data_IF_994074625553
#
_entry.id   IF_994074625553
#
_cell.length_a   1.000
_cell.length_b   1.000
_cell.length_c   1.000
_cell.angle_alpha   90.00
_cell.angle_beta   90.00
_cell.angle_gamma   90.00
#
_symmetry.space_group_name_H-M   'P 1'
#
loop_
_entity.id
_entity.type
_entity.pdbx_description
1 polymer ?
#
# COMPACT_ATOMS: atom_id res chain seq x y z
N UNK A 1 -17.18 22.64 -46.81
CA UNK A 1 -17.78 22.95 -46.00
C UNK A 1 -16.60 22.13 -44.65
N UNK A 2 -16.25 22.94 -43.81
CA UNK A 2 -14.96 22.13 -42.94
C UNK A 2 -15.87 21.79 -41.38
N UNK A 3 -16.20 21.00 -41.45
CA UNK A 3 -16.97 20.56 -40.05
C UNK A 3 -15.74 20.58 -38.59
N UNK A 4 -15.34 21.61 -38.58
CA UNK A 4 -14.63 21.90 -37.36
C UNK A 4 -15.79 21.43 -35.61
N UNK A 5 -14.96 20.16 -35.16
CA UNK A 5 -16.07 19.68 -34.10
C UNK A 5 -15.27 19.24 -33.00
N UNK A 6 -14.74 20.14 -32.11
CA UNK A 6 -13.95 19.85 -30.95
C UNK A 6 -13.84 18.52 -30.06
N UNK A 7 -12.76 18.01 -30.12
CA UNK A 7 -12.50 16.55 -29.42
C UNK A 7 -13.07 17.27 -28.21
N UNK A 8 -14.46 16.12 -27.43
CA UNK A 8 -13.94 16.11 -26.12
C UNK A 8 -13.31 15.60 -25.31
N UNK A 9 -12.85 16.78 -24.51
CA UNK A 9 -12.05 16.37 -23.37
C UNK A 9 -12.95 15.87 -22.32
N UNK A 10 -12.44 14.58 -21.65
CA UNK A 10 -12.86 14.27 -20.77
C UNK A 10 -13.00 14.64 -19.63
N UNK A 11 -13.97 15.47 -19.37
CA UNK A 11 -13.89 16.50 -18.43
C UNK A 11 -13.81 15.65 -16.90
N UNK A 12 -13.88 14.70 -16.34
CA UNK A 12 -13.78 13.37 -15.04
C UNK A 12 -12.60 12.40 -15.51
N UNK A 13 -10.88 12.99 -15.80
CA UNK A 13 -10.39 11.99 -15.80
C UNK A 13 -9.72 11.56 -13.97
N UNK A 14 -10.16 10.73 -13.22
CA UNK A 14 -9.70 10.32 -11.86
C UNK A 14 -7.91 10.42 -12.33
N UNK A 15 -7.37 11.11 -11.72
CA UNK A 15 -5.92 11.28 -11.46
C UNK A 15 -5.75 11.80 -9.34
N UNK A 16 -5.11 10.30 -9.34
CA UNK A 16 -4.76 10.49 -7.81
C UNK A 16 -3.74 11.64 -7.49
N UNK A 17 -3.94 12.38 -6.47
CA UNK A 17 -2.41 13.16 -6.43
C UNK A 17 -1.58 12.82 -5.12
N UNK A 18 -2.24 12.23 -4.06
CA UNK A 18 -2.06 11.40 -3.22
C UNK A 18 -2.45 9.69 -3.20
N UNK A 19 -1.48 9.19 -3.11
CA UNK A 19 -1.54 7.43 -3.18
C UNK A 19 -1.09 6.98 -1.94
N UNK A 20 -1.65 6.08 -1.05
CA UNK A 20 -1.29 5.28 -0.06
C UNK A 20 -0.77 4.01 -0.83
N UNK A 21 -0.03 3.37 -0.82
CA UNK A 21 0.75 1.95 -0.76
C UNK A 21 0.93 1.11 0.55
N UNK A 22 -0.07 0.09 0.77
CA UNK A 22 -0.30 -1.41 2.06
C UNK A 22 1.26 -1.77 1.33
N UNK A 23 1.92 -2.10 2.41
CA UNK A 23 3.30 -2.96 1.90
C UNK A 23 3.73 -3.44 3.24
N UNK A 24 4.31 -5.18 2.64
CA UNK A 24 4.50 -6.05 3.53
C UNK A 24 5.27 -6.98 3.21
N UNK A 25 6.19 -6.70 2.60
CA UNK A 25 7.32 -7.42 1.52
C UNK A 25 6.80 -8.29 0.42
N UNK A 26 5.21 -8.51 0.43
CA UNK A 26 5.20 -9.62 -0.41
C UNK A 26 5.30 -9.33 -1.90
N UNK A 27 5.52 -10.71 -2.45
CA UNK A 27 5.69 -10.20 -4.21
C UNK A 27 4.12 -9.37 -4.62
N UNK A 28 2.86 -9.32 -3.89
CA UNK A 28 1.85 -8.61 -4.68
C UNK A 28 1.96 -7.49 -4.08
N UNK A 29 2.66 -7.25 -3.04
CA UNK A 29 3.00 -5.53 -2.19
C UNK A 29 4.10 -5.15 -3.29
N UNK A 30 4.99 -5.97 -3.42
CA UNK A 30 6.03 -5.60 -4.37
C UNK A 30 5.62 -5.04 -5.73
N UNK A 31 5.01 -5.36 -6.44
CA UNK A 31 3.99 -5.07 -7.55
C UNK A 31 3.02 -3.80 -7.23
N UNK A 32 2.32 -4.09 -6.08
CA UNK A 32 1.84 -2.91 -6.17
C UNK A 32 2.46 -1.07 -5.97
N UNK A 33 3.62 -1.44 -5.30
CA UNK A 33 4.65 -0.38 -5.14
C UNK A 33 4.96 -0.25 -6.34
N UNK A 34 5.44 -1.07 -7.33
CA UNK A 34 5.90 -0.43 -8.47
C UNK A 34 4.54 0.14 -9.58
N UNK A 35 3.25 -0.21 -9.48
CA UNK A 35 2.19 -0.16 -10.13
C UNK A 35 2.24 1.64 -9.46
N UNK A 36 2.62 2.01 -8.16
CA UNK A 36 1.78 3.62 -7.83
C UNK A 36 3.46 4.00 -7.95
N UNK A 37 4.32 3.61 -8.61
CA UNK A 37 5.49 4.45 -8.89
C UNK A 37 5.24 4.59 -10.43
N UNK A 38 4.48 3.52 -11.22
CA UNK A 38 3.99 3.84 -12.68
C UNK A 38 2.89 5.16 -12.39
N UNK A 39 2.16 5.51 -12.08
CA UNK A 39 1.37 5.95 -11.78
C UNK A 39 1.93 7.46 -11.30
N UNK A 40 2.60 7.16 -10.28
CA UNK A 40 3.05 8.63 -9.96
C UNK A 40 4.38 9.39 -10.72
N UNK A 41 4.98 8.23 -11.46
CA UNK A 41 5.69 8.98 -12.42
C UNK A 41 4.84 9.51 -13.73
N UNK A 42 4.13 9.07 -14.52
CA UNK A 42 3.17 9.77 -15.26
C UNK A 42 2.12 11.12 -15.05
N UNK A 43 1.81 10.78 -14.01
CA UNK A 43 0.67 11.74 -13.35
C UNK A 43 1.42 13.04 -11.67
N UNK A 44 2.43 12.70 -11.07
CA UNK A 44 3.07 13.25 -10.35
C UNK A 44 2.71 13.42 -9.45
N UNK A 45 1.89 11.45 -8.69
CA UNK A 45 1.40 11.63 -7.21
C UNK A 45 2.04 11.88 -6.46
N UNK A 46 1.98 12.17 -4.88
CA UNK A 46 2.80 11.89 -4.22
C UNK A 46 2.74 10.27 -3.54
N UNK A 47 3.55 9.26 -3.13
CA UNK A 47 3.32 8.03 -2.68
C UNK A 47 3.67 8.03 -1.30
N UNK A 48 2.98 7.84 -0.61
CA UNK A 48 2.98 7.13 1.45
C UNK A 48 2.99 5.55 1.30
N UNK A 49 4.01 5.28 1.23
CA UNK A 49 4.40 3.81 1.39
C UNK A 49 3.67 3.15 3.64
N UNK A 50 2.74 2.56 3.64
CA UNK A 50 2.23 2.01 4.85
C UNK A 50 2.47 0.75 4.93
N UNK A 51 3.51 0.53 6.20
CA UNK A 51 3.79 -0.88 6.61
C UNK A 51 3.19 -0.79 8.18
N UNK A 52 1.85 -2.16 8.52
CA UNK A 52 1.41 -2.59 9.64
C UNK A 52 2.39 -3.37 10.10
N UNK A 53 3.02 -3.07 11.48
CA UNK A 53 3.44 -4.14 12.16
C UNK A 53 2.67 -5.40 12.70
N UNK A 54 2.37 -6.40 12.24
CA UNK A 54 1.57 -7.08 13.04
C UNK A 54 2.18 -8.18 14.46
N UNK A 55 2.09 -8.31 15.30
CA UNK A 55 2.82 -9.17 16.34
C UNK A 55 1.87 -10.39 16.46
N UNK A 56 2.56 -11.62 16.55
CA UNK A 56 2.31 -12.83 16.64
C UNK A 56 1.23 -12.89 17.78
N UNK A 57 -0.26 -13.44 17.93
CA UNK A 57 -1.12 -13.77 18.72
C UNK A 57 -0.58 -15.07 19.88
N UNK A 58 0.18 -14.64 20.69
CA UNK A 58 0.65 -14.96 22.03
C UNK A 58 -0.61 -15.78 22.81
N UNK A 59 -0.56 -17.47 22.66
CA UNK A 59 -1.68 -17.88 23.57
C UNK A 59 -0.60 -18.32 25.11
N UNK A 60 -1.77 -18.68 25.94
CA UNK A 60 -1.41 -18.67 27.35
C UNK A 60 -0.26 -19.55 27.58
N UNK A 61 1.19 -18.92 28.11
CA UNK A 61 2.21 -19.77 28.39
C UNK A 61 3.23 -18.39 28.63
N UNK A 62 4.35 -18.70 29.32
CA UNK A 62 5.14 -18.01 30.11
C UNK A 62 6.41 -17.71 28.42
N UNK A 63 5.90 -17.36 27.38
CA UNK A 63 6.94 -17.40 26.12
C UNK A 63 6.79 -15.82 26.24
N UNK A 64 7.95 -15.29 26.57
CA UNK A 64 8.37 -14.16 26.99
C UNK A 64 8.99 -13.82 25.47
N UNK A 65 7.96 -13.27 24.25
CA UNK A 65 8.61 -12.62 23.39
C UNK A 65 9.67 -11.06 23.14
N UNK A 66 10.74 -10.95 22.68
CA UNK A 66 11.60 -9.66 22.44
C UNK A 66 10.42 -8.99 21.39
N UNK A 67 9.32 -8.37 21.90
CA UNK A 67 8.70 -7.56 20.79
C UNK A 67 9.58 -6.08 20.58
N UNK A 68 11.14 -5.86 20.94
CA UNK A 68 12.00 -4.80 19.93
C UNK A 68 12.36 -5.33 19.26
N UNK A 69 12.94 -6.32 19.40
CA UNK A 69 13.20 -7.40 18.15
C UNK A 69 12.76 -8.06 16.96
N UNK A 70 11.77 -8.12 17.28
CA UNK A 70 10.68 -8.49 16.57
C UNK A 70 10.46 -7.30 15.40
N UNK A 71 10.09 -6.17 16.14
CA UNK A 71 9.67 -4.70 15.42
C UNK A 71 10.82 -4.88 14.64
N UNK A 72 11.85 -4.69 14.61
CA UNK A 72 13.35 -4.16 14.08
C UNK A 72 13.43 -5.28 13.36
N UNK A 73 13.09 -6.38 13.22
CA UNK A 73 13.35 -7.77 12.46
C UNK A 73 12.08 -7.19 11.27
N UNK A 74 11.15 -7.06 11.26
CA UNK A 74 10.07 -6.76 10.72
C UNK A 74 10.50 -5.34 9.68
N UNK A 75 11.03 -4.54 10.84
CA UNK A 75 11.27 -3.16 9.74
C UNK A 75 12.26 -3.55 8.71
N UNK A 76 13.56 -3.95 9.46
CA UNK A 76 14.25 -4.81 8.24
C UNK A 76 14.01 -5.44 7.42
N UNK A 77 12.81 -6.38 7.11
CA UNK A 77 12.48 -7.11 5.78
C UNK A 77 11.55 -5.80 5.38
N UNK A 78 11.01 -5.27 5.59
CA UNK A 78 10.14 -4.15 4.94
C UNK A 78 11.24 -3.05 3.90
N UNK A 79 12.33 -2.54 4.98
CA UNK A 79 13.14 -1.84 4.27
C UNK A 79 13.87 -2.20 3.37
N UNK A 80 14.29 -3.77 3.03
CA UNK A 80 15.13 -4.56 2.67
C UNK A 80 14.49 -4.76 1.48
N UNK A 81 13.45 -4.97 0.90
CA UNK A 81 12.10 -5.18 0.12
C UNK A 81 12.27 -3.63 -0.86
N UNK A 82 11.80 -2.40 0.12
CA UNK A 82 11.37 -1.64 -0.39
C UNK A 82 12.18 -0.89 -0.82
N UNK A 83 13.51 -0.81 -0.18
CA UNK A 83 14.26 0.37 -0.73
C UNK A 83 15.61 0.41 -2.40
N UNK A 84 15.33 -0.57 -2.85
CA UNK A 84 15.48 -0.88 -4.04
C UNK A 84 14.59 -0.23 -4.95
N UNK A 85 13.38 -0.25 -4.80
CA UNK A 85 12.12 0.31 -5.88
C UNK A 85 12.43 1.66 -5.37
N UNK A 86 12.05 2.39 -3.99
CA UNK A 86 12.58 3.92 -4.13
C UNK A 86 13.62 4.63 -4.41
N UNK A 87 14.41 3.86 -4.28
CA UNK A 87 16.14 4.22 -5.31
C UNK A 87 15.82 4.54 -6.56
N UNK A 88 15.19 3.50 -7.22
CA UNK A 88 14.95 3.33 -8.78
C UNK A 88 13.56 4.56 -8.84
N UNK A 89 12.59 4.76 -8.19
CA UNK A 89 11.75 5.55 -8.22
C UNK A 89 12.22 7.05 -7.96
N UNK A 90 13.14 7.38 -6.85
CA UNK A 90 13.87 8.42 -7.31
C UNK A 90 14.43 9.02 -8.04
N UNK A 91 15.18 7.67 -8.99
CA UNK A 91 15.96 8.31 -10.26
C UNK A 91 15.04 8.66 -11.51
N UNK A 92 13.63 7.91 -11.51
CA UNK A 92 12.36 9.12 -12.11
C UNK A 92 11.71 9.86 -11.81
N UNK A 93 12.61 10.85 -10.67
CA UNK A 93 11.83 11.94 -9.75
C UNK A 93 10.56 11.93 -8.82
N UNK A 94 10.16 10.30 -8.64
CA UNK A 94 9.22 9.85 -8.04
C UNK A 94 9.54 9.86 -6.83
N UNK A 95 8.47 10.69 -5.64
CA UNK A 95 9.51 10.60 -3.56
C UNK A 95 8.56 9.92 -3.32
N UNK A 96 8.86 8.93 -2.55
CA UNK A 96 8.05 7.80 -1.58
C UNK A 96 8.64 8.81 -0.38
N UNK A 97 7.64 8.35 0.53
CA UNK A 97 7.03 8.62 1.89
C UNK A 97 7.24 7.02 2.49
N UNK A 98 7.92 6.49 3.09
CA UNK A 98 7.59 5.43 4.19
C UNK A 98 7.13 5.60 5.76
N UNK A 99 5.85 4.80 6.02
CA UNK A 99 5.16 5.10 7.41
C UNK A 99 5.73 3.88 7.75
N UNK A 100 5.46 3.21 9.11
CA UNK A 100 5.11 1.94 10.09
C UNK A 100 4.64 2.98 10.80
N UNK A 101 3.09 1.56 11.36
CA UNK A 101 2.32 1.52 12.19
C UNK A 101 2.00 0.63 12.78
N UNK A 102 1.24 0.25 14.18
CA UNK A 102 1.02 -1.23 15.03
C UNK A 102 -0.09 -1.20 14.79
N UNK A 103 -0.08 -2.53 14.65
CA UNK A 103 -1.71 -2.98 14.72
C UNK A 103 -2.44 -2.86 16.28
N UNK A 104 -3.18 -1.85 15.94
CA UNK A 104 -4.18 -1.20 17.29
C UNK A 104 -5.52 -3.05 17.27
N UNK A 105 -6.27 -3.08 16.49
CA UNK A 105 -7.01 -4.24 16.48
C UNK A 105 -6.54 -5.20 15.35
N UNK A 106 -6.66 -4.76 14.13
CA UNK A 106 -6.29 -5.45 12.62
C UNK A 106 -5.58 -4.75 11.91
N UNK A 107 -4.43 -5.53 10.96
CA UNK A 107 -3.96 -4.39 9.89
C UNK A 107 -4.84 -3.63 8.90
N UNK A 108 -5.88 -4.08 8.66
CA UNK A 108 -6.44 -3.36 7.77
C UNK A 108 -7.28 -2.16 8.33
N UNK A 109 -7.62 -2.05 9.65
CA UNK A 109 -8.26 -0.83 10.69
C UNK A 109 -6.72 -0.37 10.74
N UNK A 110 -5.80 -0.76 11.16
CA UNK A 110 -4.37 0.41 10.91
C UNK A 110 -4.18 0.79 9.88
N UNK A 111 -4.29 -0.21 8.80
CA UNK A 111 -4.25 1.04 7.45
C UNK A 111 -5.12 1.93 7.36
N UNK A 112 -6.41 1.82 7.29
CA UNK A 112 -7.16 2.96 7.16
C UNK A 112 -7.58 3.57 8.17
N UNK A 113 -6.49 3.77 8.98
CA UNK A 113 -6.68 4.79 10.51
C UNK A 113 -5.46 5.89 9.84
N UNK A 114 -4.31 5.21 9.58
CA UNK A 114 -3.18 5.36 9.18
C UNK A 114 -3.27 6.31 7.89
N UNK A 115 -4.40 5.66 7.02
CA UNK A 115 -4.50 6.25 5.60
C UNK A 115 -4.99 8.07 6.20
N UNK A 116 -5.97 7.95 6.58
CA UNK A 116 -6.66 9.16 7.08
C UNK A 116 -5.98 10.21 7.28
N UNK A 117 -4.61 9.92 8.19
CA UNK A 117 -3.87 11.11 8.52
C UNK A 117 -3.22 11.52 7.00
N UNK A 118 -3.23 10.76 5.85
CA UNK A 118 -2.59 11.31 4.77
C UNK A 118 -3.12 12.20 3.84
N UNK A 119 -5.11 11.72 3.92
CA UNK A 119 -6.33 11.61 3.00
C UNK A 119 -5.77 11.51 1.19
N UNK A 120 -5.21 10.03 0.93
CA UNK A 120 -5.22 9.70 -0.18
C UNK A 120 -6.61 10.24 -0.77
N UNK A 121 -6.22 9.93 -2.62
CA UNK A 121 -7.21 9.91 -3.33
C UNK A 121 -7.41 8.17 -3.64
N UNK A 122 -6.17 7.63 -3.75
CA UNK A 122 -6.27 5.97 -4.39
C UNK A 122 -5.43 5.67 -2.87
N UNK A 123 -6.06 4.06 -2.75
CA UNK A 123 -4.93 3.16 -1.81
C UNK A 123 -4.48 2.19 -2.71
N UNK A 124 -3.36 1.29 -3.01
CA UNK A 124 -2.92 0.87 -3.95
C UNK A 124 -2.24 -0.59 -2.68
N UNK A 125 -2.74 -1.68 -2.82
CA UNK A 125 -2.52 -3.05 -2.47
C UNK A 125 -2.23 -3.88 -2.96
N UNK A 126 -1.63 -5.18 -2.95
CA UNK A 126 -1.23 -6.37 -2.99
C UNK A 126 -2.89 -7.05 -2.91
N UNK A 127 -2.73 -8.10 -3.97
CA UNK A 127 -4.15 -8.82 -4.07
C UNK A 127 -3.95 -9.87 -2.33
N UNK A 128 -2.65 -10.28 -1.94
CA UNK A 128 -2.50 -10.78 -1.12
C UNK A 128 -1.40 -10.43 -0.25
N UNK A 129 -0.79 -11.33 0.71
CA UNK A 129 0.16 -10.68 2.15
C UNK A 129 0.96 -12.13 2.03
N UNK A 130 1.74 -12.30 2.57
CA UNK A 130 2.66 -13.40 3.35
C UNK A 130 1.79 -14.75 3.71
N UNK A 131 0.50 -14.63 4.32
CA UNK A 131 -0.49 -15.94 4.47
C UNK A 131 -1.28 -16.25 3.24
N UNK A 132 -1.11 -16.39 2.36
CA UNK A 132 -2.12 -16.54 1.35
C UNK A 132 -2.17 -17.77 0.92
N UNK A 133 -3.54 -18.48 1.05
CA UNK A 133 -4.01 -19.54 0.46
C UNK A 133 -4.59 -19.44 -0.99
N UNK A 134 -4.04 -20.60 -2.01
CA UNK A 134 -4.06 -19.96 -3.37
C UNK A 134 -5.43 -19.92 -4.03
N UNK A 135 -6.58 -20.69 -3.36
CA UNK A 135 -7.82 -20.52 -3.94
C UNK A 135 -8.28 -19.49 -4.15
N UNK A 136 -8.37 -18.44 -2.85
CA UNK A 136 -9.18 -17.27 -2.84
C UNK A 136 -8.92 -16.40 -4.01
N UNK A 137 -9.27 -15.19 -3.87
CA UNK A 137 -9.58 -13.75 -4.88
C UNK A 137 -8.53 -12.57 -4.50
N UNK A 138 -8.73 -12.57 -3.15
CA UNK A 138 -8.11 -11.35 -2.23
C UNK A 138 -8.10 -12.37 -0.72
N UNK A 139 -6.90 -11.46 0.46
CA UNK A 139 -6.68 -11.76 1.02
C UNK A 139 -7.67 -11.20 2.27
N UNK A 140 -7.36 -11.96 3.37
CA UNK A 140 -8.04 -10.85 4.51
C UNK A 140 -7.91 -9.30 4.79
N UNK A 141 -6.58 -8.98 4.81
CA UNK A 141 -6.59 -7.62 4.52
C UNK A 141 -7.25 -6.85 3.45
N UNK A 142 -7.04 -7.43 2.23
CA UNK A 142 -7.41 -6.46 0.65
C UNK A 142 -8.55 -6.55 0.90
N UNK A 143 -9.38 -7.82 1.57
CA UNK A 143 -10.96 -7.96 1.39
C UNK A 143 -11.27 -6.83 2.11
N UNK A 144 -10.62 -6.64 3.42
CA UNK A 144 -11.03 -5.72 4.44
C UNK A 144 -11.24 -4.34 3.89
N UNK A 145 -10.05 -3.90 3.52
CA UNK A 145 -9.69 -3.04 3.30
C UNK A 145 -10.67 -2.29 1.84
N UNK A 146 -10.81 -3.31 0.96
CA UNK A 146 -11.89 -2.79 -0.21
C UNK A 146 -13.32 -3.11 0.16
N UNK A 147 -13.67 -3.04 1.53
CA UNK A 147 -15.13 -3.49 2.14
C UNK A 147 -15.29 -1.97 2.68
N UNK A 148 -14.47 -1.60 3.64
CA UNK A 148 -14.20 -0.35 4.42
C UNK A 148 -14.04 0.78 4.07
N UNK A 149 -12.79 0.87 2.70
CA UNK A 149 -12.67 2.03 2.32
C UNK A 149 -13.29 3.10 1.97
N UNK A 150 -13.35 4.64 2.14
CA UNK A 150 -14.30 5.23 1.38
C UNK A 150 -13.28 6.07 0.22
N UNK A 151 -12.76 5.10 0.13
CA UNK A 151 -11.42 5.91 -1.59
C UNK A 151 -11.95 4.79 -2.24
N UNK A 152 -11.22 4.84 -3.79
CA UNK A 152 -10.81 4.09 -4.17
C UNK A 152 -9.95 3.27 -3.64
N UNK A 153 -9.63 1.84 -4.21
CA UNK A 153 -8.73 0.50 -4.14
C UNK A 153 -8.24 -0.11 -5.05
N UNK A 154 -7.33 0.22 -5.36
CA UNK A 154 -6.40 -1.03 -6.53
C UNK A 154 -5.68 -1.64 -6.31
N UNK A 155 -6.38 -3.09 -6.89
CA UNK A 155 -5.50 -4.24 -6.45
C UNK A 155 -4.88 -4.89 -7.52
N UNK A 156 -3.49 -4.81 -7.21
CA UNK A 156 -2.69 -5.52 -8.11
C UNK A 156 -2.27 -7.23 -7.71
N UNK A 157 -2.23 -7.78 -8.78
CA UNK A 157 -2.06 -9.22 -9.01
C UNK A 157 -0.36 -9.11 -8.86
#
# INVERSE_FOLDING_TARGET
>A
MKRNGKSSKLEDEFIPKKIVVAFDASLHSIRALKAAISISEKYGSAIHVIHCIEYPVVGYGEVYYNWDEFYSADKRNVTKASEPLIKEAKKRNVKVEVAYTEGTASVAESLLLESKKIKPDLIVMGSRGLGGFKSLLLGSVSNAVVAHSTIPVLIIK
#
